data_IF_599008679888
#
_entry.id   IF_599008679888
#
_cell.length_a   1.000
_cell.length_b   1.000
_cell.length_c   1.000
_cell.angle_alpha   90.00
_cell.angle_beta   90.00
_cell.angle_gamma   90.00
#
_symmetry.space_group_name_H-M   'P 1'
#
loop_
_entity.id
_entity.type
_entity.pdbx_description
1 polymer ?
#
# COMPACT_ATOMS: atom_id res chain seq x y z
N UNK A 1 -8.16 -7.62 64.66
CA UNK A 1 -7.17 -7.56 64.01
C UNK A 1 -7.42 -7.03 62.37
N UNK A 2 -7.89 -5.96 61.68
CA UNK A 2 -8.22 -5.71 60.79
C UNK A 2 -6.65 -5.64 59.95
N UNK A 3 -6.33 -6.35 58.84
CA UNK A 3 -5.23 -6.53 57.81
C UNK A 3 -5.52 -5.26 56.69
N UNK A 4 -5.08 -4.43 56.89
CA UNK A 4 -5.33 -3.18 55.82
C UNK A 4 -4.45 -3.47 54.83
N UNK A 5 -4.87 -4.51 53.80
CA UNK A 5 -4.64 -4.10 52.39
C UNK A 5 -4.66 -2.92 51.59
N UNK A 6 -3.59 -2.24 51.82
CA UNK A 6 -3.43 -0.83 51.20
C UNK A 6 -3.00 -1.23 49.42
N UNK A 7 -3.96 -1.69 49.01
CA UNK A 7 -4.16 -2.03 47.47
C UNK A 7 -3.87 -0.49 46.86
N UNK A 8 -2.95 0.11 46.50
CA UNK A 8 -2.44 1.40 46.05
C UNK A 8 -2.35 0.88 44.40
N UNK A 9 -3.79 1.81 43.85
CA UNK A 9 -3.88 1.21 42.42
C UNK A 9 -2.75 2.46 41.89
N UNK A 10 -1.67 1.35 41.21
CA UNK A 10 -0.82 1.98 40.01
C UNK A 10 -1.79 2.69 39.34
N UNK A 11 -2.12 3.92 38.94
CA UNK A 11 -2.47 5.00 38.06
C UNK A 11 -1.66 4.51 36.89
N UNK A 12 -1.47 3.88 35.91
CA UNK A 12 -0.59 3.52 35.08
C UNK A 12 -0.64 5.21 34.02
N UNK A 13 0.56 5.76 34.28
CA UNK A 13 1.03 6.68 33.52
C UNK A 13 0.87 6.48 32.06
N UNK A 14 0.03 7.04 30.56
CA UNK A 14 -0.31 6.76 29.73
C UNK A 14 1.32 7.29 29.21
N UNK A 15 1.84 6.45 28.32
CA UNK A 15 3.25 6.67 27.72
C UNK A 15 2.82 8.31 26.89
N UNK A 16 3.57 9.56 27.29
CA UNK A 16 3.58 10.45 26.07
C UNK A 16 3.39 9.62 24.35
N UNK A 17 4.37 8.63 23.96
CA UNK A 17 4.32 8.34 22.98
C UNK A 17 2.80 7.69 22.52
N UNK A 18 2.03 7.30 23.34
CA UNK A 18 0.43 6.36 22.92
C UNK A 18 -0.34 7.75 22.52
N UNK A 19 -0.28 8.90 23.82
CA UNK A 19 -0.94 9.94 23.52
C UNK A 19 -0.77 10.32 22.02
N UNK A 20 0.37 11.04 21.90
CA UNK A 20 0.87 11.50 20.42
C UNK A 20 0.16 10.81 19.49
N UNK A 21 0.08 9.41 19.13
CA UNK A 21 -0.03 8.03 18.20
C UNK A 21 -1.86 8.63 18.17
N UNK A 22 -2.47 8.60 19.39
CA UNK A 22 -3.80 8.65 19.38
C UNK A 22 -3.95 10.01 18.89
N UNK A 23 -3.26 11.55 19.00
CA UNK A 23 -3.68 12.35 18.04
C UNK A 23 -3.73 12.00 16.65
N UNK A 24 -2.33 11.77 16.20
CA UNK A 24 -1.80 11.91 14.96
C UNK A 24 -3.14 10.58 14.38
N UNK A 25 -3.44 10.00 14.95
CA UNK A 25 -4.83 8.70 14.55
C UNK A 25 -6.28 10.07 14.24
N UNK A 26 -6.44 10.70 15.22
CA UNK A 26 -7.23 11.31 14.91
C UNK A 26 -7.19 12.59 14.29
N UNK A 27 -5.77 13.20 13.23
CA UNK A 27 -5.83 13.97 12.83
C UNK A 27 -5.85 13.81 10.96
N UNK A 28 -5.24 12.15 11.06
CA UNK A 28 -5.45 11.13 9.84
C UNK A 28 -7.19 11.01 9.59
N UNK A 29 -7.74 10.71 10.47
CA UNK A 29 -9.38 10.55 9.94
C UNK A 29 -10.01 12.20 9.80
N UNK A 30 -9.13 13.16 10.12
CA UNK A 30 -9.52 14.73 9.20
C UNK A 30 -9.35 14.91 8.41
N UNK A 31 -8.26 14.50 8.15
CA UNK A 31 -7.77 14.77 6.42
C UNK A 31 -8.83 13.33 5.49
N UNK A 32 -8.75 12.03 5.73
CA UNK A 32 -9.65 11.03 5.32
C UNK A 32 -11.01 11.56 4.72
N UNK A 33 -11.80 12.21 6.08
CA UNK A 33 -13.04 12.99 5.97
C UNK A 33 -12.87 13.88 5.02
N UNK A 34 -11.84 15.02 4.83
CA UNK A 34 -11.81 16.14 3.87
C UNK A 34 -11.50 15.84 2.44
N UNK A 35 -10.67 14.36 2.71
CA UNK A 35 -10.65 13.76 1.52
C UNK A 35 -11.72 13.17 0.44
N UNK A 36 -12.29 12.24 1.10
CA UNK A 36 -13.88 11.71 1.17
C UNK A 36 -15.11 12.81 0.77
N UNK A 37 -15.15 14.04 1.12
CA UNK A 37 -16.23 15.03 1.11
C UNK A 37 -15.53 15.80 -0.57
N UNK A 38 -14.54 15.76 -0.59
CA UNK A 38 -13.74 16.32 -2.19
C UNK A 38 -14.25 15.39 -3.59
N UNK A 39 -15.75 14.47 -3.22
CA UNK A 39 -16.02 13.51 -4.39
C UNK A 39 -16.06 14.01 -6.04
N UNK A 40 -15.97 15.37 -6.09
CA UNK A 40 -15.99 15.48 -7.51
C UNK A 40 -14.96 16.05 -7.91
N UNK A 41 -13.85 15.59 -7.11
CA UNK A 41 -12.26 16.24 -7.67
C UNK A 41 -11.26 14.90 -7.47
N UNK A 42 -11.23 14.22 -8.68
CA UNK A 42 -10.17 12.71 -8.64
C UNK A 42 -9.18 13.36 -8.44
N UNK A 43 -8.52 14.58 -9.00
CA UNK A 43 -6.81 15.05 -8.67
C UNK A 43 -7.12 16.06 -8.11
N UNK A 44 -6.09 16.02 -7.09
CA UNK A 44 -5.91 17.31 -6.17
C UNK A 44 -4.82 18.10 -6.41
N UNK A 45 -5.70 19.32 -6.46
CA UNK A 45 -4.35 20.20 -7.18
C UNK A 45 -3.38 20.75 -5.69
N UNK A 46 -2.01 20.87 -6.14
CA UNK A 46 -0.86 21.19 -5.17
C UNK A 46 -1.40 22.70 -4.52
N UNK A 47 -2.41 23.82 -4.85
CA UNK A 47 -3.05 24.84 -4.17
C UNK A 47 -4.29 24.44 -3.16
N UNK A 48 -4.29 23.10 -3.15
CA UNK A 48 -5.56 22.39 -2.45
C UNK A 48 -4.77 21.23 -1.44
N UNK A 49 -3.58 21.55 -1.49
CA UNK A 49 -2.92 20.53 -0.10
C UNK A 49 -2.81 20.91 0.98
N UNK A 50 -2.62 22.45 1.00
CA UNK A 50 -2.37 23.09 2.08
C UNK A 50 -3.67 22.64 2.92
N UNK A 51 -4.64 22.80 2.92
CA UNK A 51 -5.92 23.40 3.23
C UNK A 51 -6.52 21.37 3.58
N UNK A 52 -5.62 20.86 3.39
CA UNK A 52 -5.45 18.99 4.18
C UNK A 52 -4.52 18.69 4.59
N UNK A 53 -3.80 19.45 5.19
CA UNK A 53 -2.66 19.79 5.82
C UNK A 53 -1.56 18.50 5.43
N UNK A 54 -1.50 19.03 3.89
CA UNK A 54 -0.76 17.55 2.76
C UNK A 54 0.05 18.29 2.71
N UNK A 55 1.33 18.53 2.74
CA UNK A 55 2.87 18.96 2.44
C UNK A 55 3.19 17.84 1.14
N UNK A 56 3.59 18.53 -0.38
CA UNK A 56 3.91 17.87 -1.32
C UNK A 56 5.32 18.09 -0.61
N UNK A 57 6.49 16.94 -0.63
CA UNK A 57 7.84 16.54 -0.93
C UNK A 57 8.40 16.94 -2.38
N UNK A 58 9.51 17.02 -2.17
CA UNK A 58 10.22 17.06 -3.47
C UNK A 58 10.09 15.88 -4.40
N UNK A 59 10.02 15.11 -5.42
CA UNK A 59 9.85 14.62 -6.17
C UNK A 59 10.33 12.82 -5.71
N UNK A 60 9.55 11.89 -5.63
CA UNK A 60 10.50 11.06 -5.29
C UNK A 60 10.53 10.01 -6.22
N UNK A 61 12.43 10.24 -6.43
CA UNK A 61 13.14 9.72 -7.27
C UNK A 61 13.12 8.03 -7.15
N UNK A 62 12.91 6.94 -8.30
CA UNK A 62 12.55 5.89 -8.65
C UNK A 62 13.58 5.10 -8.69
N UNK A 63 14.62 5.70 -9.65
CA UNK A 63 15.56 5.21 -10.41
C UNK A 63 16.42 4.19 -9.55
N UNK A 64 17.67 3.64 -9.95
CA UNK A 64 18.37 2.85 -9.28
C UNK A 64 19.29 3.36 -8.36
N UNK A 65 19.89 4.98 -8.44
CA UNK A 65 21.18 5.50 -7.58
C UNK A 65 20.39 6.76 -7.25
N UNK A 66 18.87 6.84 -6.78
CA UNK A 66 18.29 8.33 -6.14
C UNK A 66 19.35 9.43 -5.92
N UNK A 67 18.60 10.50 -6.36
CA UNK A 67 19.62 11.75 -5.02
C UNK A 67 18.37 11.90 -4.27
N UNK A 68 17.68 12.30 -3.33
CA UNK A 68 16.95 12.67 -2.88
C UNK A 68 17.49 13.69 -1.28
N UNK A 69 16.89 15.11 -1.33
CA UNK A 69 16.96 15.73 -0.62
C UNK A 69 16.57 15.34 0.78
N UNK A 70 15.06 14.65 0.54
CA UNK A 70 14.19 14.13 1.92
C UNK A 70 14.54 13.30 2.41
N UNK A 71 14.04 12.60 3.83
CA UNK A 71 14.17 11.44 3.91
C UNK A 71 13.72 10.06 2.62
N UNK A 72 14.31 9.24 2.41
CA UNK A 72 14.15 7.85 2.35
C UNK A 72 13.55 6.46 2.69
N UNK A 73 12.35 6.40 2.82
CA UNK A 73 12.02 5.29 3.93
C UNK A 73 11.59 3.87 3.38
N UNK A 74 11.96 3.81 1.39
CA UNK A 74 11.93 2.96 0.42
C UNK A 74 13.14 2.81 -0.19
N UNK A 75 13.56 1.73 -1.15
CA UNK A 75 14.52 1.40 -1.75
C UNK A 75 13.58 0.03 -2.93
N UNK A 76 14.15 0.44 -4.44
CA UNK A 76 13.62 -0.90 -5.02
C UNK A 76 13.89 -2.06 -4.38
N UNK A 77 12.96 -3.32 -4.60
CA UNK A 77 12.90 -4.73 -4.74
C UNK A 77 14.63 -5.15 -5.57
N UNK A 78 15.65 -6.08 -4.89
CA UNK A 78 16.87 -6.38 -5.69
C UNK A 78 16.12 -7.49 -6.83
N UNK A 79 17.05 -6.95 -7.90
CA UNK A 79 16.83 -7.27 -9.60
C UNK A 79 16.30 -9.20 -10.02
N UNK A 80 17.35 -9.39 -8.83
CA UNK A 80 17.17 -11.10 -8.55
C UNK A 80 16.24 -11.46 -7.97
N UNK A 81 15.33 -11.20 -7.32
CA UNK A 81 13.94 -11.03 -7.36
C UNK A 81 13.21 -10.89 -8.28
N UNK A 82 13.00 -10.01 -8.57
CA UNK A 82 12.40 -9.73 -9.74
C UNK A 82 12.14 -10.47 -10.39
N UNK A 83 13.53 -11.07 -11.24
CA UNK A 83 13.98 -11.70 -12.37
C UNK A 83 12.94 -13.10 -11.98
N UNK A 84 13.41 -13.80 -11.20
CA UNK A 84 12.90 -15.07 -10.55
C UNK A 84 11.46 -14.68 -10.51
N UNK A 85 10.76 -14.03 -10.15
CA UNK A 85 9.36 -13.63 -9.54
C UNK A 85 8.56 -13.64 -11.30
N UNK A 86 9.31 -12.72 -12.09
CA UNK A 86 8.69 -12.52 -13.53
C UNK A 86 9.13 -14.08 -14.27
N UNK A 87 9.90 -14.72 -13.78
CA UNK A 87 10.53 -16.20 -14.74
C UNK A 87 9.31 -16.95 -14.26
N UNK A 88 9.05 -17.38 -13.01
CA UNK A 88 8.17 -18.42 -12.72
C UNK A 88 6.66 -18.21 -12.74
N UNK A 89 6.25 -16.65 -12.92
CA UNK A 89 4.71 -16.12 -13.44
C UNK A 89 4.84 -16.33 -14.64
N UNK A 90 5.79 -16.71 -15.56
CA UNK A 90 6.02 -16.83 -17.51
C UNK A 90 5.39 -18.41 -16.94
N UNK A 91 6.85 -18.87 -16.31
CA UNK A 91 6.74 -20.45 -16.33
C UNK A 91 5.87 -21.60 -16.24
N UNK A 92 5.22 -21.13 -15.07
CA UNK A 92 4.26 -21.59 -13.87
C UNK A 92 3.16 -21.54 -14.42
N UNK A 93 2.64 -20.38 -15.09
CA UNK A 93 1.33 -19.88 -15.34
C UNK A 93 1.08 -19.48 -13.96
N UNK A 94 -0.43 -19.27 -14.17
CA UNK A 94 -1.44 -18.81 -12.96
C UNK A 94 -1.86 -19.80 -12.15
N UNK A 95 -1.71 -20.16 -11.29
CA UNK A 95 -2.13 -21.95 -10.69
C UNK A 95 -3.28 -21.48 -10.11
N UNK A 96 -3.74 -20.38 -9.77
CA UNK A 96 -5.21 -20.27 -8.62
C UNK A 96 -6.47 -19.84 -9.37
N UNK A 97 -6.79 -19.82 -10.26
CA UNK A 97 -8.14 -19.81 -11.42
C UNK A 97 -7.83 -20.22 -12.61
N UNK A 98 -8.46 -20.83 -13.08
CA UNK A 98 -8.61 -21.77 -14.84
C UNK A 98 -9.29 -20.64 -15.54
N UNK A 99 -9.58 -19.80 -15.18
CA UNK A 99 -10.49 -18.84 -16.24
C UNK A 99 -9.96 -17.81 -17.06
N UNK A 100 -8.36 -17.85 -16.41
CA UNK A 100 -7.19 -16.16 -16.54
C UNK A 100 -6.17 -17.01 -17.46
N UNK A 101 -6.28 -17.42 -18.70
CA UNK A 101 -5.20 -17.60 -19.70
C UNK A 101 -4.27 -15.97 -20.26
N UNK A 102 -4.20 -15.48 -19.33
CA UNK A 102 -4.00 -13.96 -19.33
C UNK A 102 -3.30 -13.66 -18.29
N UNK A 103 -1.91 -14.16 -18.45
CA UNK A 103 -0.45 -13.92 -17.79
C UNK A 103 0.85 -13.27 -18.58
N UNK A 104 0.13 -13.08 -19.93
CA UNK A 104 0.92 -12.38 -21.03
C UNK A 104 0.39 -11.19 -20.52
N UNK A 105 1.87 -10.07 -20.74
CA UNK A 105 2.07 -8.97 -20.68
C UNK A 105 0.95 -8.18 -22.33
N UNK A 106 -0.39 -8.48 -22.20
CA UNK A 106 -1.32 -8.54 -23.18
C UNK A 106 -1.34 -6.79 -23.64
N UNK A 107 -1.69 -6.55 -25.28
CA UNK A 107 -1.12 -5.44 -26.27
C UNK A 107 -2.56 -5.10 -25.42
N UNK A 108 -2.99 -4.12 -25.17
CA UNK A 108 -4.17 -3.21 -24.99
C UNK A 108 -4.99 -3.30 -26.25
N UNK A 109 -6.85 -2.92 -25.91
CA UNK A 109 -6.96 -3.14 -26.57
C UNK A 109 -7.12 -1.50 -27.05
N UNK A 110 -7.68 -0.71 -28.45
CA UNK A 110 -7.80 0.25 -29.10
C UNK A 110 -8.93 0.66 -27.88
N UNK A 111 -8.57 1.83 -27.82
CA UNK A 111 -9.88 2.83 -27.47
C UNK A 111 -10.90 2.83 -27.95
N UNK A 112 -12.31 2.72 -27.92
CA UNK A 112 -12.98 3.41 -28.57
C UNK A 112 -13.22 5.07 -28.08
N UNK A 113 -12.45 5.66 -29.32
CA UNK A 113 -12.64 7.07 -29.66
C UNK A 113 -14.14 7.91 -29.14
N UNK A 114 -15.05 7.07 -30.37
CA UNK A 114 -16.23 7.73 -30.35
C UNK A 114 -17.22 7.48 -29.07
N UNK A 115 -16.51 6.57 -28.08
CA UNK A 115 -17.19 6.56 -26.96
C UNK A 115 -16.48 7.65 -25.90
N UNK A 116 -15.37 7.83 -26.22
CA UNK A 116 -14.17 8.73 -25.57
C UNK A 116 -15.21 10.44 -25.35
N UNK A 117 -15.95 10.77 -26.62
CA UNK A 117 -15.68 12.13 -26.99
C UNK A 117 -17.42 11.55 -26.75
N UNK A 118 -18.22 11.02 -26.41
CA UNK A 118 -19.39 10.98 -26.18
C UNK A 118 -19.69 11.94 -24.79
N UNK A 119 -21.01 12.96 -24.97
CA UNK A 119 -21.36 13.82 -23.82
C UNK A 119 -22.49 12.48 -23.02
N UNK A 120 -22.82 11.40 -23.81
CA UNK A 120 -23.66 10.83 -22.93
C UNK A 120 -23.38 9.65 -21.47
N UNK A 121 -23.85 9.98 -20.54
CA UNK A 121 -23.63 9.01 -19.45
C UNK A 121 -23.34 7.58 -19.62
N UNK A 122 -23.39 6.94 -19.96
CA UNK A 122 -23.43 5.75 -20.05
C UNK A 122 -22.37 5.57 -20.79
N UNK A 123 -21.94 6.03 -22.01
CA UNK A 123 -20.43 5.94 -22.60
C UNK A 123 -19.39 6.44 -21.77
N UNK A 124 -19.60 7.88 -21.14
CA UNK A 124 -18.42 8.23 -20.09
C UNK A 124 -18.37 7.12 -18.74
N UNK A 125 -19.53 5.92 -18.26
CA UNK A 125 -19.56 4.82 -17.59
C UNK A 125 -18.56 3.86 -18.25
N UNK A 126 -18.97 3.53 -19.45
CA UNK A 126 -17.90 2.89 -20.08
C UNK A 126 -17.01 3.05 -20.25
N UNK A 127 -15.81 4.35 -20.48
CA UNK A 127 -14.63 4.43 -20.82
C UNK A 127 -14.18 4.10 -19.43
N UNK A 128 -14.76 4.77 -18.23
CA UNK A 128 -14.07 4.63 -16.72
C UNK A 128 -13.87 3.64 -16.31
N UNK A 129 -14.89 2.67 -16.73
CA UNK A 129 -14.90 1.16 -16.50
C UNK A 129 -13.69 0.43 -16.98
N UNK A 130 -13.78 0.78 -18.60
CA UNK A 130 -12.61 0.26 -19.36
C UNK A 130 -11.05 0.44 -18.93
N UNK A 131 -11.05 1.87 -17.72
CA UNK A 131 -9.86 2.63 -18.08
C UNK A 131 -9.62 1.47 -16.33
N UNK A 132 -10.64 1.63 -15.38
CA UNK A 132 -10.22 1.05 -14.02
C UNK A 132 -9.61 -0.69 -14.74
N UNK A 133 -10.08 -1.06 -15.62
CA UNK A 133 -9.84 -2.70 -15.93
C UNK A 133 -8.62 -2.52 -16.59
N UNK A 134 -8.11 -2.00 -17.27
CA UNK A 134 -6.61 -1.68 -17.75
C UNK A 134 -5.58 -1.52 -16.61
N UNK A 135 -6.22 -0.57 -15.66
CA UNK A 135 -5.50 -0.29 -14.27
C UNK A 135 -5.21 -2.10 -13.37
N UNK A 136 -6.16 -2.63 -13.06
CA UNK A 136 -6.60 -3.94 -12.86
C UNK A 136 -5.47 -5.00 -13.15
N UNK A 137 -5.68 -5.42 -14.56
CA UNK A 137 -5.16 -6.17 -15.51
C UNK A 137 -3.40 -6.16 -15.32
N UNK A 138 -2.66 -4.23 -15.31
CA UNK A 138 -1.78 -4.04 -15.05
C UNK A 138 -0.96 -4.28 -13.39
N UNK A 139 -1.97 -3.97 -12.12
CA UNK A 139 -1.54 -4.26 -11.19
C UNK A 139 -1.73 -5.76 -10.69
N UNK A 140 -2.82 -6.43 -11.45
CA UNK A 140 -2.59 -8.08 -11.13
C UNK A 140 -1.14 -8.53 -11.97
N UNK A 141 -0.51 -8.29 -12.90
CA UNK A 141 0.54 -8.58 -13.33
C UNK A 141 1.34 -8.30 -12.44
N UNK A 142 1.53 -7.26 -12.34
CA UNK A 142 2.91 -7.05 -10.93
C UNK A 142 2.87 -7.61 -10.01
N UNK A 143 1.71 -7.98 -9.56
CA UNK A 143 1.04 -8.39 -7.72
C UNK A 143 1.60 -9.85 -8.40
N UNK A 144 0.98 -10.34 -9.00
CA UNK A 144 1.70 -11.74 -9.65
C UNK A 144 2.82 -12.06 -10.01
N UNK A 145 3.70 -11.13 -10.81
CA UNK A 145 4.87 -11.76 -10.93
C UNK A 145 5.97 -11.23 -9.55
N UNK A 146 5.02 -10.42 -8.64
CA UNK A 146 6.43 -10.75 -7.37
C UNK A 146 5.58 -11.06 -6.11
N UNK A 147 4.27 -12.31 -6.29
CA UNK A 147 4.01 -12.73 -4.88
C UNK A 147 5.03 -14.16 -4.79
N UNK A 148 5.22 -14.35 -5.40
CA UNK A 148 5.91 -15.83 -5.20
C UNK A 148 7.45 -15.24 -4.40
N UNK A 149 7.47 -13.83 -4.28
CA UNK A 149 9.02 -13.12 -3.76
C UNK A 149 9.32 -12.43 -3.17
N UNK A 150 8.08 -11.99 -2.77
CA UNK A 150 7.79 -10.92 -2.04
C UNK A 150 8.42 -11.64 -0.76
N UNK A 151 8.83 -10.41 0.49
CA UNK A 151 9.05 -10.58 1.33
C UNK A 151 7.46 -10.00 2.34
N UNK A 152 6.78 -8.90 2.00
CA UNK A 152 5.84 -8.93 2.00
C UNK A 152 4.78 -9.29 2.42
N UNK A 153 3.69 -9.34 3.88
CA UNK A 153 2.96 -10.19 4.53
C UNK A 153 1.34 -9.57 3.95
N UNK A 154 0.64 -10.20 3.95
CA UNK A 154 -0.83 -9.14 3.90
C UNK A 154 -0.89 -8.67 4.80
N UNK A 155 -1.68 -7.14 5.40
CA UNK A 155 -2.05 -6.51 6.27
C UNK A 155 -3.06 -6.86 6.55
N UNK A 156 -3.85 -7.15 8.35
CA UNK A 156 -5.21 -7.65 8.80
C UNK A 156 -5.68 -6.61 9.01
N UNK A 157 -5.42 -5.51 9.12
CA UNK A 157 -6.24 -4.30 10.01
C UNK A 157 -7.12 -3.51 8.75
N UNK A 158 -6.54 -3.78 7.41
CA UNK A 158 -7.31 -2.92 6.61
C UNK A 158 -8.29 -4.37 6.78
N UNK A 159 -9.51 -4.08 6.68
CA UNK A 159 -10.63 -4.84 6.29
C UNK A 159 -10.68 -4.17 5.46
N UNK A 160 -11.47 -5.43 4.25
CA UNK A 160 -12.60 -5.05 3.39
C UNK A 160 -13.20 -3.93 3.32
N UNK A 161 -14.09 -3.80 4.35
CA UNK A 161 -14.94 -2.95 4.70
C UNK A 161 -14.44 -1.49 4.48
N UNK A 162 -12.95 -1.39 5.15
CA UNK A 162 -12.40 0.26 5.60
C UNK A 162 -11.67 0.44 4.44
N UNK A 163 -11.30 -0.47 3.09
CA UNK A 163 -10.77 -0.36 1.87
C UNK A 163 -11.00 1.30 1.04
N UNK A 164 -10.48 2.32 1.25
CA UNK A 164 -10.78 3.45 0.06
C UNK A 164 -11.45 2.57 -1.59
N UNK A 165 -12.70 2.90 -1.41
CA UNK A 165 -13.16 2.92 -2.94
C UNK A 165 -14.41 3.55 -3.16
N UNK A 166 -14.32 3.82 -4.54
CA UNK A 166 -15.07 5.37 -4.72
C UNK A 166 -15.96 4.62 -6.20
N UNK A 167 -17.21 4.94 -6.62
CA UNK A 167 -17.94 4.97 -8.09
C UNK A 167 -19.02 6.22 -8.41
N UNK A 168 -18.46 6.69 -8.76
CA UNK A 168 -19.79 8.07 -8.96
C UNK A 168 -19.65 8.69 -10.18
N UNK A 169 -20.82 9.04 -10.27
CA UNK A 169 -20.77 10.27 -11.76
C UNK A 169 -21.05 11.86 -10.91
N UNK A 170 -21.25 12.74 -11.90
CA UNK A 170 -21.57 14.22 -11.65
C UNK A 170 -21.74 15.16 -12.85
N UNK A 171 -22.16 15.79 -12.99
CA UNK A 171 -21.99 16.87 -14.24
C UNK A 171 -21.21 17.43 -14.09
N UNK A 172 -20.23 18.10 -15.25
CA UNK A 172 -19.84 19.45 -15.57
C UNK A 172 -20.22 20.59 -16.48
N UNK A 173 -20.04 21.67 -16.54
CA UNK A 173 -19.92 22.31 -17.71
C UNK A 173 -19.12 21.77 -18.81
N UNK A 174 -18.73 20.98 -19.43
CA UNK A 174 -18.14 20.00 -20.11
C UNK A 174 -18.73 18.46 -20.43
N UNK A 175 -19.99 18.46 -19.79
CA UNK A 175 -20.61 16.71 -20.01
C UNK A 175 -20.25 16.30 -18.61
N UNK A 176 -21.36 14.90 -18.17
CA UNK A 176 -21.29 13.86 -17.30
C UNK A 176 -19.91 13.51 -17.38
N UNK A 177 -19.09 13.29 -16.08
CA UNK A 177 -18.14 12.60 -15.59
C UNK A 177 -18.28 11.77 -14.69
N UNK A 178 -17.37 10.52 -15.10
CA UNK A 178 -17.63 9.25 -14.47
C UNK A 178 -16.16 9.18 -13.86
N UNK A 179 -15.56 8.52 -12.44
CA UNK A 179 -14.72 8.41 -11.11
C UNK A 179 -14.91 7.18 -10.86
N UNK A 180 -14.00 6.27 -10.99
CA UNK A 180 -13.90 5.22 -9.96
C UNK A 180 -12.98 4.82 -9.73
N UNK A 181 -12.41 4.13 -8.59
CA UNK A 181 -11.05 3.68 -7.68
C UNK A 181 -11.38 2.43 -6.96
N UNK A 182 -10.23 1.61 -6.77
CA UNK A 182 -10.41 1.05 -5.36
C UNK A 182 -9.24 0.56 -4.66
N UNK A 183 -8.44 0.72 -4.05
CA UNK A 183 -8.14 0.05 -2.88
C UNK A 183 -7.33 -1.00 -3.01
N UNK A 184 -6.89 -2.04 -3.43
CA UNK A 184 -6.82 -3.90 -3.39
C UNK A 184 -6.07 -4.13 -2.44
N UNK A 185 -4.87 -3.98 -2.87
CA UNK A 185 -3.66 -4.89 -1.80
C UNK A 185 -2.91 -3.99 -0.93
N UNK A 186 -2.91 -4.78 0.37
CA UNK A 186 -2.36 -4.30 1.49
C UNK A 186 -1.10 -5.25 2.01
N UNK A 187 -0.24 -4.45 2.45
CA UNK A 187 0.82 -5.13 3.07
C UNK A 187 1.63 -4.78 4.25
N UNK A 188 2.70 -5.38 4.76
CA UNK A 188 2.97 -5.01 6.10
C UNK A 188 4.20 -5.76 5.90
N UNK A 189 5.85 -5.44 6.92
CA UNK A 189 7.05 -6.22 7.00
C UNK A 189 6.71 -7.28 8.13
N UNK A 190 6.79 -8.45 7.89
CA UNK A 190 6.78 -9.74 8.75
C UNK A 190 7.76 -9.44 9.51
N UNK A 191 7.71 -9.98 10.72
CA UNK A 191 8.93 -10.47 11.57
C UNK A 191 9.62 -11.48 11.21
N UNK A 192 8.90 -12.60 10.58
CA UNK A 192 9.77 -13.74 10.28
C UNK A 192 8.70 -13.90 9.13
N UNK A 193 9.27 -15.43 8.28
CA UNK A 193 8.39 -15.80 6.93
C UNK A 193 7.35 -16.01 7.46
N UNK A 194 6.17 -16.05 7.19
CA UNK A 194 4.79 -17.11 7.58
C UNK A 194 4.31 -16.57 8.83
N UNK A 195 5.21 -15.75 9.78
CA UNK A 195 4.60 -15.09 10.95
C UNK A 195 3.73 -13.90 10.57
N UNK A 196 2.55 -14.37 11.35
CA UNK A 196 1.38 -13.11 10.92
C UNK A 196 1.20 -11.73 11.80
N UNK A 197 2.92 -11.75 12.70
CA UNK A 197 2.95 -11.18 13.47
C UNK A 197 3.90 -9.93 12.63
N UNK A 198 3.81 -8.84 12.96
CA UNK A 198 4.86 -7.49 12.45
C UNK A 198 5.91 -7.09 12.63
N UNK A 199 6.63 -6.78 12.10
CA UNK A 199 8.61 -6.61 12.53
C UNK A 199 8.12 -5.65 13.61
N UNK A 200 8.07 -5.41 14.83
CA UNK A 200 8.06 -4.26 15.52
C UNK A 200 9.05 -3.14 15.38
N UNK A 201 10.16 -3.38 14.39
CA UNK A 201 11.52 -2.75 14.11
C UNK A 201 11.02 -2.17 12.73
N UNK A 202 10.13 -2.22 12.13
CA UNK A 202 10.25 -1.95 10.63
C UNK A 202 8.39 -1.71 10.62
N UNK A 203 8.57 0.07 10.99
CA UNK A 203 7.11 0.47 11.03
C UNK A 203 6.69 0.32 9.29
N UNK A 204 7.15 0.12 8.17
CA UNK A 204 6.64 0.11 6.96
C UNK A 204 5.16 -0.29 6.51
N UNK A 205 4.56 0.02 5.62
CA UNK A 205 3.65 -0.34 4.99
C UNK A 205 3.29 0.14 3.53
N UNK A 206 3.07 -0.94 2.49
CA UNK A 206 2.71 -0.93 1.23
C UNK A 206 1.39 -0.88 0.93
N UNK A 207 0.86 -0.35 -0.08
CA UNK A 207 -0.63 -0.91 -0.54
C UNK A 207 -0.56 -0.81 -2.22
N UNK A 208 -1.64 -1.18 -2.85
CA UNK A 208 -1.94 -0.54 -4.05
C UNK A 208 -3.34 -0.44 -4.18
N UNK A 209 -3.61 0.99 -5.50
CA UNK A 209 -4.63 1.25 -5.63
C UNK A 209 -4.55 1.58 -7.38
N UNK A 210 -6.22 1.06 -7.69
CA UNK A 210 -6.54 1.09 -9.03
C UNK A 210 -7.18 2.49 -9.20
N UNK A 211 -7.09 3.39 -10.42
CA UNK A 211 -7.97 4.33 -10.72
C UNK A 211 -8.41 4.46 -11.80
N UNK A 212 -9.48 4.92 -12.70
CA UNK A 212 -9.82 5.00 -13.57
C UNK A 212 -9.31 6.72 -14.32
N UNK A 213 -8.41 6.99 -13.58
CA UNK A 213 -7.84 8.84 -13.65
C UNK A 213 -6.56 8.64 -14.08
N UNK A 214 -5.55 9.10 -14.55
CA UNK A 214 -4.85 9.85 -14.40
C UNK A 214 -4.43 10.93 -14.13
N UNK A 215 -2.97 11.05 -13.06
CA UNK A 215 -3.18 12.45 -12.34
C UNK A 215 -2.96 13.92 -13.71
N UNK A 216 -4.00 14.73 -13.73
CA UNK A 216 -3.96 15.49 -14.25
C UNK A 216 -2.94 16.37 -13.58
N UNK A 217 -2.44 17.74 -14.47
CA UNK A 217 -1.23 18.55 -14.36
C UNK A 217 -0.20 18.69 -12.95
N UNK A 218 0.32 17.49 -13.26
CA UNK A 218 1.01 17.28 -12.19
C UNK A 218 0.20 16.77 -10.68
N UNK A 219 -0.80 17.05 -10.52
CA UNK A 219 -1.39 16.84 -9.10
C UNK A 219 -1.19 15.57 -8.53
N UNK A 220 -2.42 15.21 -7.04
CA UNK A 220 -2.02 14.12 -6.56
C UNK A 220 -3.25 13.71 -6.35
N UNK A 221 -3.78 11.98 -6.78
CA UNK A 221 -4.80 11.45 -7.26
C UNK A 221 -5.61 11.36 -5.77
N UNK A 222 -6.99 11.58 -5.39
CA UNK A 222 -7.43 11.23 -4.23
C UNK A 222 -7.86 9.68 -3.81
N UNK A 223 -7.17 9.10 -4.52
CA UNK A 223 -7.34 7.55 -4.59
C UNK A 223 -6.04 6.93 -3.44
N UNK A 224 -4.87 8.13 -4.21
CA UNK A 224 -3.55 7.82 -3.08
C UNK A 224 -3.57 8.31 -1.89
N UNK A 225 -4.27 9.24 -1.76
CA UNK A 225 -4.05 9.98 -0.63
C UNK A 225 -5.10 9.21 0.19
N UNK A 226 -5.93 8.97 -0.03
CA UNK A 226 -7.02 7.94 0.78
C UNK A 226 -6.03 6.57 0.95
N UNK A 227 -5.82 6.01 0.37
CA UNK A 227 -4.87 4.98 0.45
C UNK A 227 -3.83 5.08 1.34
N UNK A 228 -2.78 6.25 1.14
CA UNK A 228 -1.50 6.88 2.23
C UNK A 228 -2.42 6.73 3.42
N UNK A 229 -3.34 7.54 3.47
CA UNK A 229 -4.36 8.08 4.84
C UNK A 229 -4.48 6.89 5.94
N UNK A 230 -4.83 5.52 5.01
CA UNK A 230 -5.74 4.13 5.26
C UNK A 230 -4.58 3.33 5.75
N UNK A 231 -3.11 3.17 4.81
CA UNK A 231 -2.03 2.43 5.52
C UNK A 231 -1.44 3.22 6.56
N UNK A 232 -1.46 4.42 6.53
CA UNK A 232 -0.76 5.57 8.17
C UNK A 232 -1.75 5.11 9.55
N UNK A 233 -3.10 4.96 9.36
CA UNK A 233 -3.58 4.95 10.27
C UNK A 233 -4.17 3.34 10.70
N UNK A 234 -3.73 2.57 9.88
CA UNK A 234 -3.88 1.33 10.19
C UNK A 234 -2.38 0.65 11.22
N UNK A 235 -1.60 1.09 10.69
CA UNK A 235 0.51 1.44 11.36
C UNK A 235 -0.17 1.69 12.64
N UNK A 236 -0.43 3.12 12.75
CA UNK A 236 -0.65 3.37 14.12
C UNK A 236 -1.77 3.45 15.31
N UNK A 237 -3.24 2.49 14.48
CA UNK A 237 -3.94 2.26 15.15
C UNK A 237 -4.08 1.47 16.80
N UNK A 238 -2.87 0.40 16.38
CA UNK A 238 -2.19 -0.18 17.95
C UNK A 238 -1.45 0.99 18.13
N UNK A 239 -1.10 1.86 19.07
CA UNK A 239 -0.07 2.45 19.90
C UNK A 239 1.09 1.69 20.43
N UNK A 240 1.00 0.83 20.53
CA UNK A 240 1.71 -0.53 21.53
C UNK A 240 2.83 -1.00 20.09
N UNK A 241 2.59 -1.07 19.34
CA UNK A 241 3.20 -2.20 18.02
C UNK A 241 4.77 -1.16 18.01
N UNK A 242 4.83 0.01 17.69
CA UNK A 242 5.72 1.22 17.08
C UNK A 242 5.99 2.36 17.87
N UNK A 243 6.43 2.12 19.32
CA UNK A 243 6.17 2.84 20.13
C UNK A 243 8.00 3.22 19.62
N UNK A 244 8.74 3.14 19.57
CA UNK A 244 9.96 3.36 19.59
C UNK A 244 10.01 3.85 18.07
N UNK A 245 9.22 4.05 17.59
CA UNK A 245 9.15 4.58 15.95
C UNK A 245 8.44 5.84 16.09
N UNK A 246 9.43 7.25 15.48
CA UNK A 246 8.70 8.34 15.66
C UNK A 246 7.92 7.92 14.36
N UNK A 247 8.40 7.86 12.99
CA UNK A 247 7.98 7.51 11.55
C UNK A 247 7.14 6.23 11.22
N UNK A 248 5.91 6.22 11.08
CA UNK A 248 5.67 4.85 10.33
C UNK A 248 5.31 5.36 8.57
N UNK A 249 6.15 5.05 8.06
CA UNK A 249 6.38 5.35 6.48
C UNK A 249 5.38 4.03 5.78
N UNK A 250 4.35 4.82 5.01
CA UNK A 250 4.22 4.32 3.73
C UNK A 250 4.07 4.19 2.53
N UNK A 251 3.87 3.20 1.23
CA UNK A 251 4.56 2.92 -0.29
C UNK A 251 2.89 2.58 -0.80
N UNK A 252 2.46 3.76 -1.83
CA UNK A 252 1.81 3.57 -2.39
C UNK A 252 1.98 3.11 -3.81
N UNK A 253 1.54 2.29 -4.53
CA UNK A 253 2.01 1.90 -5.94
C UNK A 253 0.46 2.10 -6.24
N UNK A 254 0.35 3.14 -7.43
CA UNK A 254 -0.99 3.62 -8.10
C UNK A 254 -1.03 3.39 -9.44
N UNK A 255 -2.14 2.77 -10.04
CA UNK A 255 -2.06 1.93 -11.32
C UNK A 255 -3.35 2.72 -12.00
N UNK A 256 -3.31 3.50 -13.30
CA UNK A 256 -4.11 4.54 -13.38
C UNK A 256 -4.77 3.97 -14.94
N UNK A 257 -5.70 4.48 -15.20
CA UNK A 257 -6.73 4.23 -16.74
C UNK A 257 -5.66 4.56 -17.72
N UNK A 258 -5.64 3.89 -18.54
CA UNK A 258 -4.65 3.77 -19.70
C UNK A 258 -2.94 3.35 -19.68
N UNK A 259 -2.68 2.55 -18.64
CA UNK A 259 -1.79 2.31 -18.38
C UNK A 259 -0.31 2.94 -17.93
N UNK A 260 -0.72 3.89 -17.19
CA UNK A 260 -0.13 4.66 -16.41
C UNK A 260 0.13 3.69 -15.00
N UNK A 261 1.30 4.34 -14.29
CA UNK A 261 1.39 4.08 -12.82
C UNK A 261 2.27 5.32 -12.32
N UNK A 262 2.15 4.78 -10.77
CA UNK A 262 3.14 5.54 -9.85
C UNK A 262 3.41 5.38 -8.40
N UNK A 263 4.56 5.57 -7.92
CA UNK A 263 5.28 5.41 -6.58
C UNK A 263 5.30 6.42 -6.03
N UNK A 264 4.80 6.25 -4.83
CA UNK A 264 4.12 7.76 -3.74
C UNK A 264 4.74 7.13 -2.08
N UNK A 265 5.18 7.95 -1.78
CA UNK A 265 5.84 7.53 -0.63
C UNK A 265 5.35 8.86 0.04
N UNK A 266 4.54 8.12 1.49
CA UNK A 266 3.77 8.91 2.40
C UNK A 266 4.31 8.61 3.89
N UNK A 267 3.94 9.77 4.86
CA UNK A 267 4.73 9.71 6.04
C UNK A 267 3.59 10.75 7.04
N UNK A 268 3.40 10.53 8.23
CA UNK A 268 3.11 11.82 9.17
C UNK A 268 3.73 11.96 9.92
N UNK A 269 3.95 13.20 10.46
CA UNK A 269 4.98 14.23 10.74
C UNK A 269 4.65 15.47 10.97
N UNK A 270 4.93 16.00 12.05
CA UNK A 270 4.61 17.32 12.82
C UNK A 270 3.04 17.88 12.43
N UNK A 271 2.12 16.66 12.54
CA UNK A 271 0.56 17.36 12.11
C UNK A 271 0.32 17.58 10.85
N UNK A 272 1.32 17.12 9.92
CA UNK A 272 1.02 17.42 8.41
C UNK A 272 1.28 15.67 7.92
N UNK A 273 0.72 15.32 6.85
CA UNK A 273 0.88 14.51 6.21
C UNK A 273 1.95 14.57 4.58
N UNK A 274 2.93 14.42 4.51
CA UNK A 274 4.04 14.74 3.89
C UNK A 274 3.99 13.84 2.71
N UNK A 275 3.73 13.87 1.48
CA UNK A 275 3.77 13.07 0.15
C UNK A 275 4.61 13.42 -0.46
N UNK A 276 5.49 12.02 -1.89
CA UNK A 276 6.39 12.69 -2.51
C UNK A 276 5.84 11.49 -3.68
N UNK A 277 5.74 11.92 -4.37
CA UNK A 277 5.61 10.97 -5.80
C UNK A 277 6.08 11.25 -7.00
N UNK A 278 6.41 9.77 -7.28
CA UNK A 278 7.19 9.60 -8.29
C UNK A 278 7.15 10.37 -9.99
N UNK A 279 7.52 10.28 -10.76
CA UNK A 279 7.53 10.82 -11.97
C UNK A 279 5.93 9.05 -12.61
N UNK A 280 5.19 9.33 -13.36
CA UNK A 280 4.34 8.80 -14.23
C UNK A 280 5.17 7.73 -14.82
N UNK A 281 5.18 6.20 -14.73
CA UNK A 281 5.41 5.20 -15.66
C UNK A 281 4.81 4.72 -16.58
N UNK A 282 5.05 4.62 -18.29
CA UNK A 282 4.17 4.44 -18.74
C UNK A 282 4.41 2.83 -19.05
N UNK A 283 3.21 2.08 -19.07
CA UNK A 283 3.14 0.71 -18.88
C UNK A 283 2.06 0.58 -20.71
N UNK A 284 2.01 1.56 -21.10
CA UNK A 284 1.50 0.82 -22.25
C UNK A 284 2.22 0.87 -23.57
N UNK A 285 3.00 -0.16 -23.23
CA UNK A 285 4.10 -0.67 -24.44
C UNK A 285 4.22 -2.28 -24.43
N UNK A 286 4.22 -2.95 -25.44
CA UNK A 286 3.97 -4.45 -25.74
C UNK A 286 4.85 -4.79 -25.30
N UNK A 287 6.19 -5.08 -24.73
CA UNK A 287 6.87 -5.71 -24.07
C UNK A 287 7.40 -5.27 -22.99
N UNK A 288 8.42 -6.23 -21.92
CA UNK A 288 9.01 -5.39 -20.74
C UNK A 288 9.98 -4.70 -21.36
N UNK A 289 10.00 -2.89 -20.65
CA UNK A 289 10.80 -2.23 -20.98
C UNK A 289 11.42 -1.73 -19.57
N UNK A 290 12.51 -1.49 -19.51
CA UNK A 290 13.33 -1.13 -17.48
C UNK A 290 12.15 -0.70 -16.88
N UNK A 291 11.19 0.49 -17.30
CA UNK A 291 10.30 0.99 -16.74
C UNK A 291 9.23 -0.27 -15.73
N UNK A 292 9.04 -1.22 -16.76
CA UNK A 292 7.94 -2.20 -16.10
C UNK A 292 9.02 -2.86 -15.09
N UNK A 293 10.39 -3.12 -15.65
CA UNK A 293 10.94 -4.06 -14.19
C UNK A 293 11.11 -3.24 -12.88
N UNK A 294 11.44 -2.12 -12.88
CA UNK A 294 11.91 -1.08 -12.29
C UNK A 294 10.36 -0.74 -11.52
N UNK A 295 9.41 -0.80 -11.70
CA UNK A 295 8.23 -0.94 -11.27
C UNK A 295 7.86 -2.22 -10.92
N UNK A 296 8.10 -3.27 -11.32
CA UNK A 296 8.40 -4.60 -10.80
C UNK A 296 8.90 -4.84 -9.19
N UNK A 297 10.33 -4.02 -9.60
CA UNK A 297 10.87 -4.19 -7.92
C UNK A 297 10.11 -2.48 -6.73
N UNK A 298 9.63 -2.46 -7.16
CA UNK A 298 8.58 -1.11 -6.24
C UNK A 298 8.14 -2.04 -5.45
N UNK A 299 7.07 -2.98 -6.36
CA UNK A 299 5.98 -3.64 -6.27
C UNK A 299 6.83 -4.79 -4.77
N UNK A 300 7.80 -5.14 -5.02
CA UNK A 300 8.97 -5.65 -4.24
C UNK A 300 9.62 -4.54 -2.96
N UNK A 301 9.48 -3.38 -2.95
CA UNK A 301 10.48 -2.75 -2.14
C UNK A 301 10.78 -2.93 -0.85
N UNK A 302 12.02 -2.64 -0.35
CA UNK A 302 12.80 -3.06 0.67
C UNK A 302 12.29 -1.55 1.72
N UNK A 303 12.30 -2.12 2.91
CA UNK A 303 12.08 -0.98 4.02
C UNK A 303 13.56 -0.11 4.18
N UNK A 304 13.77 0.95 4.31
CA UNK A 304 15.17 1.84 4.66
C UNK A 304 14.52 2.78 5.21
N UNK A 305 15.91 3.59 6.14
CA UNK A 305 15.71 5.12 6.85
C UNK A 305 15.36 4.79 8.22
N UNK A 306 15.98 5.45 8.71
CA UNK A 306 15.83 5.95 9.90
C UNK A 306 14.38 6.31 10.89
N UNK A 307 13.28 5.46 11.07
CA UNK A 307 12.08 5.75 11.38
C UNK A 307 12.32 5.96 12.78
N UNK A 308 13.16 5.86 13.99
CA UNK A 308 13.06 5.32 15.40
C UNK A 308 13.72 7.27 15.53
N UNK A 309 12.80 7.80 16.58
CA UNK A 309 12.84 8.91 17.53
C UNK A 309 14.69 9.40 17.44
N UNK A 310 15.26 10.65 17.33
CA UNK A 310 16.80 11.11 17.54
C UNK A 310 16.99 10.20 18.58
N UNK A 311 16.72 10.92 19.99
CA UNK A 311 16.88 10.63 21.33
C UNK A 311 17.26 8.45 21.61
N UNK A 312 17.06 7.68 20.75
CA UNK A 312 17.44 6.49 21.04
C UNK A 312 18.60 6.81 20.48
N UNK A 313 19.94 7.16 21.29
CA UNK A 313 21.60 7.18 21.01
C UNK A 313 21.49 5.42 20.80
N UNK A 314 21.63 5.22 19.27
CA UNK A 314 22.30 3.87 19.00
C UNK A 314 23.76 5.01 18.98
N UNK A 315 24.80 4.53 19.74
CA UNK A 315 26.31 4.67 19.26
C UNK A 315 26.61 4.76 17.71
N UNK A 316 27.29 5.33 17.40
CA UNK A 316 27.14 4.97 16.01
C UNK A 316 28.31 4.35 15.83
N UNK A 317 27.54 3.38 14.96
CA UNK A 317 27.89 1.73 14.67
C UNK A 317 28.82 2.48 13.00
N UNK A 318 30.06 2.84 13.38
CA UNK A 318 31.07 3.01 12.09
C UNK A 318 30.33 2.06 10.78
N UNK A 319 30.82 2.71 9.73
CA UNK A 319 30.28 2.51 8.52
C UNK A 319 30.66 1.20 7.95
N UNK A 320 29.79 0.16 8.52
CA UNK A 320 29.95 -1.33 8.07
C UNK A 320 28.68 -2.13 7.94
N UNK A 321 28.29 -1.64 6.77
CA UNK A 321 26.61 -2.72 6.36
C UNK A 321 26.31 -3.42 6.61
N UNK A 322 25.11 -3.17 7.89
CA UNK A 322 24.30 -4.46 8.52
C UNK A 322 23.53 -4.86 7.40
N UNK A 323 24.16 -5.88 6.46
CA UNK A 323 23.74 -6.87 5.54
C UNK A 323 22.70 -7.61 6.94
N UNK A 324 21.55 -7.47 6.83
CA UNK A 324 20.70 -8.73 7.99
C UNK A 324 20.95 -9.88 7.29
N UNK A 325 22.30 -10.77 7.42
CA UNK A 325 22.42 -12.31 7.14
C UNK A 325 20.90 -12.77 8.13
N UNK A 326 19.61 -13.38 7.16
CA UNK A 326 19.45 -14.21 7.94
C UNK A 326 19.94 -15.72 7.87
N UNK A 327 20.40 -15.94 9.11
CA UNK A 327 20.96 -17.25 9.28
C UNK A 327 20.22 -18.28 8.55
N UNK A 328 20.31 -19.07 7.62
CA UNK A 328 19.86 -20.00 7.11
C UNK A 328 18.98 -21.23 8.19
N UNK A 329 18.46 -21.36 7.60
CA UNK A 329 17.04 -22.30 8.67
C UNK A 329 17.36 -24.00 9.47
N UNK A 330 18.60 -24.19 8.65
CA UNK A 330 19.35 -25.31 9.18
C UNK A 330 19.76 -26.17 10.67
N UNK A 331 19.71 -25.31 11.14
CA UNK A 331 20.23 -25.61 13.00
C UNK A 331 19.09 -25.12 14.25
N UNK A 332 17.78 -25.97 13.50
CA UNK A 332 17.52 -26.18 14.99
C UNK A 332 16.87 -27.77 15.13
N UNK A 333 17.59 -28.55 15.98
CA UNK A 333 17.57 -29.74 16.42
C UNK A 333 15.87 -30.32 16.21
N UNK A 334 15.59 -31.65 16.20
CA UNK A 334 14.89 -32.61 16.76
C UNK A 334 14.66 -32.41 17.80
N UNK A 335 13.30 -32.12 18.30
CA UNK A 335 12.78 -32.35 19.56
C UNK A 335 11.39 -33.60 19.24
N UNK A 336 11.27 -34.49 20.03
CA UNK A 336 10.01 -35.71 19.84
C UNK A 336 9.10 -35.15 19.61
N UNK A 337 7.97 -36.21 19.17
CA UNK A 337 6.75 -36.64 19.10
C UNK A 337 5.26 -35.92 20.41
N UNK A 338 4.57 -35.75 19.53
CA UNK A 338 3.26 -37.12 19.91
C UNK A 338 2.09 -36.82 19.29
N UNK A 339 1.26 -37.79 18.72
CA UNK A 339 -0.01 -38.13 18.06
C UNK A 339 -1.33 -36.81 18.80
N UNK A 340 -1.96 -36.34 18.18
CA UNK A 340 -3.48 -36.43 18.25
C UNK A 340 -4.11 -36.69 17.14
N UNK A 341 -5.36 -37.45 16.63
CA UNK A 341 -6.19 -37.57 15.89
C UNK A 341 -6.81 -36.46 15.36
N UNK A 342 -7.29 -36.06 14.03
CA UNK A 342 -8.34 -35.29 13.45
C UNK A 342 -9.18 -35.76 13.22
N UNK A 343 -10.80 -36.01 13.86
CA UNK A 343 -12.10 -36.17 13.78
C UNK A 343 -12.47 -35.14 12.73
N UNK A 344 -13.45 -35.22 11.92
CA UNK A 344 -14.43 -34.20 11.24
C UNK A 344 -15.38 -34.44 11.61
N UNK A 345 -15.81 -33.50 11.61
CA UNK A 345 -17.24 -33.09 12.24
C UNK A 345 -18.04 -32.16 11.10
N UNK A 346 -18.99 -33.14 10.50
CA UNK A 346 -20.13 -32.65 9.25
C UNK A 346 -20.87 -31.93 10.25
N UNK A 347 -21.39 -30.27 9.57
CA UNK A 347 -22.31 -29.16 9.87
C UNK A 347 -23.46 -28.85 8.98
N UNK A 348 -24.26 -29.34 8.83
CA UNK A 348 -24.92 -29.40 7.56
C UNK A 348 -26.21 -28.07 8.06
N UNK A 349 -25.99 -26.97 7.18
CA UNK A 349 -26.76 -25.70 7.25
C UNK A 349 -28.29 -25.43 6.54
N UNK A 350 -29.43 -26.31 7.12
CA UNK A 350 -30.48 -26.11 6.60
C UNK A 350 -31.33 -24.65 6.34
N UNK A 351 -31.62 -23.93 5.64
CA UNK A 351 -32.16 -22.64 4.70
C UNK A 351 -33.62 -22.85 5.07
N UNK A 352 -33.78 -22.08 5.86
CA UNK A 352 -35.89 -21.22 6.44
C UNK A 352 -35.77 -20.52 5.77
N UNK A 353 -36.94 -20.59 4.89
CA UNK A 353 -37.78 -19.68 3.98
C UNK A 353 -39.22 -19.51 4.64
N UNK A 354 -38.95 -17.60 4.84
CA UNK A 354 -40.35 -17.13 4.70
C UNK A 354 -40.17 -15.97 4.07
#
# INVERSE_FOLDING_TARGET
>A
MPSQSSDKGRCSRTSPVIVQRKQEFQELCRIQYSLEAKKKMPTIPDSQLEDLRVIRGAPFDIEDDPIDFEPRFFLPGPVDKMEEGVRRMMEEGFQGFQYVRRSIWEVPRPLNCKKLRSSGWQDQFYVSSDFKLDAELRRRWFINATNSVSAWAPHKYVKSSSTPAFCSWWDTSEGPRWHQFQSVDYFMWPRAPRVLRYNPEVPHALGTTIDSRIPADGGLLRSELLLAVCLLKAQIRQPRWFQDHEICPALVISFHGRFSARVVQAYYHNGRLVVRASRLVNLHVPTLSPDICLLARWVNARPVGNTRRADAETPAEDEGGLVCVLDPPDKLHQTTASNTLFRPSHGTCRIASD
#
